data_IF_042799103962
#
_entry.id   IF_042799103962
#
_cell.length_a   1.000
_cell.length_b   1.000
_cell.length_c   1.000
_cell.angle_alpha   90.00
_cell.angle_beta   90.00
_cell.angle_gamma   90.00
#
_symmetry.space_group_name_H-M   'P 1'
#
loop_
_entity.id
_entity.type
_entity.pdbx_description
1 polymer ?
#
# COMPACT_ATOMS: atom_id res chain seq x y z
N UNK A 1 32.85 -1.15 9.45
CA UNK A 1 31.90 -0.48 10.41
C UNK A 1 30.42 -0.84 9.22
N UNK A 2 29.99 -1.34 9.55
CA UNK A 2 28.63 -1.67 8.78
C UNK A 2 27.53 -0.70 8.75
N UNK A 3 27.15 -0.31 7.65
CA UNK A 3 26.27 0.68 8.15
C UNK A 3 25.23 -0.08 7.62
N UNK A 4 23.89 -0.09 8.44
CA UNK A 4 22.54 -0.80 8.65
C UNK A 4 21.84 0.57 7.68
N UNK A 5 21.54 -0.06 6.64
CA UNK A 5 19.85 0.71 5.81
C UNK A 5 18.91 0.15 6.90
N UNK A 6 18.45 0.95 7.29
CA UNK A 6 16.82 0.84 7.93
C UNK A 6 15.55 1.27 6.92
N UNK A 7 15.18 0.17 6.14
CA UNK A 7 13.99 0.02 5.59
C UNK A 7 12.48 1.29 6.27
N UNK A 8 11.86 1.42 5.25
CA UNK A 8 11.00 2.36 6.01
C UNK A 8 9.86 1.04 6.48
N UNK A 9 9.11 1.52 8.06
CA UNK A 9 8.39 0.77 7.96
C UNK A 9 6.74 0.93 7.48
N UNK A 10 6.26 0.22 7.19
CA UNK A 10 4.62 -0.27 6.81
C UNK A 10 3.69 0.61 7.94
N UNK A 11 3.02 1.31 7.29
CA UNK A 11 2.11 3.01 7.67
C UNK A 11 0.63 2.09 9.17
N UNK A 12 1.38 0.31 8.27
CA UNK A 12 0.04 0.07 8.95
C UNK A 12 0.05 -1.20 10.02
N UNK A 13 1.01 -1.68 9.55
CA UNK A 13 1.44 -2.75 10.87
C UNK A 13 3.15 -2.81 11.33
N UNK A 14 4.06 -1.49 10.96
CA UNK A 14 5.01 -1.42 11.31
C UNK A 14 6.08 -2.27 11.06
N UNK A 15 6.29 -3.27 10.07
CA UNK A 15 6.95 -4.18 9.39
C UNK A 15 7.85 -3.06 8.20
N UNK A 16 9.24 -3.86 8.22
CA UNK A 16 9.73 -3.02 7.15
C UNK A 16 9.26 -2.83 5.69
N UNK A 17 9.17 -1.91 4.89
CA UNK A 17 8.96 -2.07 3.56
C UNK A 17 9.99 -2.87 2.56
N UNK A 18 10.17 -4.11 2.21
CA UNK A 18 10.97 -4.64 1.43
C UNK A 18 10.84 -4.14 0.10
N UNK A 19 9.68 -4.35 -0.55
CA UNK A 19 9.29 -4.00 -1.74
C UNK A 19 8.53 -3.07 -1.81
N UNK A 20 9.23 -1.62 -2.78
CA UNK A 20 8.23 -0.85 -3.39
C UNK A 20 7.19 -0.91 -4.37
N UNK A 21 6.33 -0.09 -4.85
CA UNK A 21 4.71 -0.11 -5.48
C UNK A 21 3.76 -0.27 -4.78
N UNK A 22 3.64 -0.30 -3.18
CA UNK A 22 2.67 -0.07 -2.49
C UNK A 22 2.60 0.87 -1.43
N UNK A 23 1.88 1.94 -2.34
CA UNK A 23 2.24 3.57 -1.98
C UNK A 23 0.52 4.00 -1.91
N UNK A 24 0.24 5.01 -0.91
CA UNK A 24 -1.23 5.42 -1.63
C UNK A 24 -1.22 6.90 -0.88
N UNK A 25 -1.65 7.80 -2.21
CA UNK A 25 -1.73 9.65 -1.63
C UNK A 25 -3.23 9.78 -0.80
N UNK A 26 -2.91 9.85 0.50
CA UNK A 26 -4.39 10.55 1.58
C UNK A 26 -4.19 11.93 1.74
N UNK A 27 -4.99 12.26 2.37
CA UNK A 27 -5.26 14.02 3.11
C UNK A 27 -4.15 13.88 4.23
N UNK A 28 -3.40 12.63 4.61
CA UNK A 28 -2.09 12.98 5.61
C UNK A 28 -1.11 12.94 4.66
N UNK A 29 -1.22 12.79 3.48
CA UNK A 29 0.20 12.87 2.64
C UNK A 29 0.54 11.38 1.90
N UNK A 30 1.47 10.93 1.83
CA UNK A 30 2.03 9.94 0.96
C UNK A 30 2.11 8.74 1.92
N UNK A 31 1.51 7.49 2.21
CA UNK A 31 1.20 6.27 2.73
C UNK A 31 2.12 4.91 2.53
N UNK A 32 3.08 4.17 2.69
CA UNK A 32 3.77 3.34 2.37
C UNK A 32 3.82 2.42 3.21
N UNK A 33 3.40 0.96 2.12
CA UNK A 33 2.71 -0.22 2.77
C UNK A 33 4.14 -1.09 2.50
N UNK A 34 3.92 -2.47 3.33
CA UNK A 34 4.63 -3.42 3.19
C UNK A 34 4.31 -4.53 1.85
N UNK A 35 3.08 -4.39 1.93
CA UNK A 35 2.50 -5.44 1.02
C UNK A 35 0.79 -4.75 0.32
N UNK A 36 -0.03 -5.27 -0.76
CA UNK A 36 -1.02 -5.04 -1.56
C UNK A 36 -2.07 -5.41 -0.03
N UNK A 37 -2.19 -6.43 0.88
CA UNK A 37 -2.78 -6.65 1.83
C UNK A 37 -3.06 -5.23 2.88
N UNK A 38 -2.00 -4.65 3.03
CA UNK A 38 -2.00 -3.34 4.08
C UNK A 38 -2.80 -2.47 3.78
N UNK A 39 -2.22 -2.58 2.23
CA UNK A 39 -2.84 -1.20 1.16
C UNK A 39 -4.75 -1.54 1.23
N UNK A 40 -4.83 -2.64 1.03
CA UNK A 40 -6.67 -2.73 0.98
C UNK A 40 -7.01 -2.50 2.56
N UNK A 41 -6.56 -3.03 3.93
CA UNK A 41 -7.35 -3.07 4.70
C UNK A 41 -7.01 -1.98 4.97
N UNK A 42 -5.91 -0.90 4.89
CA UNK A 42 -6.13 0.38 4.94
C UNK A 42 -7.36 1.37 4.91
N UNK A 43 -7.62 0.81 3.26
CA UNK A 43 -8.63 1.53 2.20
C UNK A 43 -10.13 1.08 3.62
N UNK A 44 -9.95 -0.42 3.76
CA UNK A 44 -11.27 -0.11 4.49
C UNK A 44 -11.75 0.43 5.76
N UNK A 45 -10.32 0.62 6.45
CA UNK A 45 -10.20 1.33 7.83
C UNK A 45 -10.76 2.99 7.87
N UNK A 46 -10.12 3.52 6.50
CA UNK A 46 -10.07 5.04 6.32
C UNK A 46 -11.06 5.09 5.55
N UNK A 47 -11.77 4.23 4.36
CA UNK A 47 -12.50 4.19 3.52
C UNK A 47 -12.26 5.06 1.88
N UNK A 48 -12.97 5.78 1.43
CA UNK A 48 -12.76 6.05 0.10
C UNK A 48 -12.36 7.23 0.15
N UNK A 49 -11.48 7.91 1.30
CA UNK A 49 -10.84 9.32 1.38
C UNK A 49 -9.21 8.90 0.55
N UNK A 50 -9.05 7.88 -0.49
CA UNK A 50 -8.09 7.87 -0.82
C UNK A 50 -7.86 8.96 -1.99
N UNK A 51 -6.96 9.51 -1.72
CA UNK A 51 -7.34 10.21 -3.80
C UNK A 51 -6.15 9.46 -4.76
N UNK A 52 -7.12 8.77 -5.33
CA UNK A 52 -6.96 7.62 -6.47
C UNK A 52 -6.51 8.15 -7.45
N UNK A 53 -5.15 8.26 -7.29
CA UNK A 53 -4.48 8.99 -8.64
C UNK A 53 -4.12 6.92 -9.09
N UNK A 54 -4.19 6.11 -8.75
CA UNK A 54 -3.79 4.66 -8.88
C UNK A 54 -5.03 4.24 -9.98
N UNK A 55 -4.74 4.47 -11.29
CA UNK A 55 -5.94 3.32 -12.16
C UNK A 55 -6.10 2.16 -11.03
N UNK A 56 -7.41 1.70 -11.42
CA UNK A 56 -7.85 0.33 -10.85
C UNK A 56 -6.77 -0.89 -11.43
N UNK A 57 -6.47 -1.77 -10.66
CA UNK A 57 -5.93 -2.94 -11.33
C UNK A 57 -7.30 -3.57 -11.97
N UNK A 58 -7.77 -3.86 -13.06
CA UNK A 58 -8.26 -4.16 -13.76
C UNK A 58 -8.98 -5.91 -13.27
N UNK A 59 -9.64 -6.39 -12.54
CA UNK A 59 -9.58 -7.64 -12.42
C UNK A 59 -10.96 -7.65 -13.52
N UNK A 60 -10.31 -8.01 -14.54
CA UNK A 60 -11.21 -8.86 -15.55
C UNK A 60 -11.46 -10.10 -14.71
N UNK A 61 -12.92 -9.96 -14.44
CA UNK A 61 -13.21 -11.36 -14.31
C UNK A 61 -13.87 -12.33 -15.59
N UNK A 62 -12.70 -13.48 -15.94
CA UNK A 62 -13.20 -13.98 -16.99
C UNK A 62 -13.53 -15.24 -16.00
N UNK A 63 -15.11 -15.25 -15.46
CA UNK A 63 -15.47 -16.93 -15.60
C UNK A 63 -15.88 -16.90 -16.80
N UNK A 64 -15.43 -18.32 -17.56
CA UNK A 64 -15.69 -18.91 -18.29
C UNK A 64 -16.47 -20.22 -18.20
N UNK A 65 -17.01 -20.81 -19.09
CA UNK A 65 -17.99 -21.59 -18.57
C UNK A 65 -17.85 -22.93 -19.26
#
# INVERSE_FOLDING_TARGET
>A
MATVEYKKPCDLCGQPVEIEGFTLVTDKGEQLFCCGGCVSIYRLLHGNTVMTNTKPPSHNKKEDS
#
